data_IF_556708209417
#
_entry.id   IF_556708209417
#
_cell.length_a   1.000
_cell.length_b   1.000
_cell.length_c   1.000
_cell.angle_alpha   90.00
_cell.angle_beta   90.00
_cell.angle_gamma   90.00
#
_symmetry.space_group_name_H-M   'P 1'
#
loop_
_entity.id
_entity.type
_entity.pdbx_description
1 polymer ?
#
# COMPACT_ATOMS: atom_id res chain seq x y z
N UNK A 1 -8.34 -27.68 -5.29
CA UNK A 1 -8.44 -26.17 -4.78
C UNK A 1 -7.43 -26.16 -5.26
N UNK A 2 -6.94 -25.51 -6.51
CA UNK A 2 -5.19 -25.13 -6.47
C UNK A 2 -5.40 -23.35 -6.20
N UNK A 3 -4.48 -23.31 -5.11
CA UNK A 3 -4.46 -21.91 -4.65
C UNK A 3 -3.32 -21.46 -5.57
N UNK A 4 -3.50 -20.74 -6.89
CA UNK A 4 -2.14 -19.65 -7.17
C UNK A 4 -1.40 -18.95 -6.54
N UNK A 5 -0.46 -19.63 -6.42
CA UNK A 5 0.90 -18.74 -5.77
C UNK A 5 1.51 -17.66 -6.35
N UNK A 6 1.28 -16.78 -6.71
CA UNK A 6 1.56 -15.77 -7.58
C UNK A 6 3.04 -15.44 -6.88
N UNK A 7 3.48 -16.11 -7.96
CA UNK A 7 5.62 -15.78 -8.04
C UNK A 7 5.65 -14.47 -8.02
N UNK A 8 6.95 -13.97 -6.88
CA UNK A 8 8.03 -12.96 -7.21
C UNK A 8 8.55 -12.01 -8.62
N UNK A 9 7.68 -12.05 -9.59
CA UNK A 9 8.20 -11.52 -10.33
C UNK A 9 6.75 -10.49 -11.34
N UNK A 10 5.46 -10.59 -10.96
CA UNK A 10 4.11 -9.90 -11.21
C UNK A 10 4.29 -8.76 -10.78
N UNK A 11 4.37 -7.67 -11.09
CA UNK A 11 4.10 -6.47 -10.65
C UNK A 11 2.49 -6.02 -9.63
N UNK A 12 2.29 -5.99 -8.81
CA UNK A 12 1.05 -6.43 -8.22
C UNK A 12 0.59 -4.63 -8.77
N UNK A 13 -1.03 -5.19 -9.08
CA UNK A 13 -2.16 -4.33 -9.82
C UNK A 13 -2.28 -2.70 -8.41
N UNK A 14 -2.95 -2.02 -9.23
CA UNK A 14 -3.56 -0.97 -8.05
C UNK A 14 -4.61 -1.48 -6.93
N UNK A 15 -5.45 -2.40 -8.30
CA UNK A 15 -6.37 -3.31 -6.93
C UNK A 15 -5.84 -4.03 -6.43
N UNK A 16 -5.04 -4.95 -5.95
CA UNK A 16 -4.13 -5.45 -5.67
C UNK A 16 -3.46 -4.94 -3.99
N UNK A 17 -2.86 -3.49 -4.67
CA UNK A 17 -2.30 -2.86 -3.48
C UNK A 17 -3.34 -2.01 -2.78
N UNK A 18 -4.51 -1.46 -3.06
CA UNK A 18 -5.32 -0.70 -2.75
C UNK A 18 -6.64 -1.27 -1.65
N UNK A 19 -6.01 -2.95 -2.40
CA UNK A 19 -6.86 -3.86 -1.46
C UNK A 19 -6.66 -4.36 0.08
N UNK A 20 -5.17 -4.80 0.40
CA UNK A 20 -4.61 -4.84 1.40
C UNK A 20 -4.96 -3.91 2.83
N UNK A 21 -4.86 -4.29 3.94
CA UNK A 21 -4.38 -3.87 5.16
C UNK A 21 -3.31 -2.67 5.19
N UNK A 22 -3.24 -1.63 5.89
CA UNK A 22 -2.08 -0.96 5.98
C UNK A 22 -1.21 -1.72 7.03
N UNK A 23 0.22 -2.11 6.46
CA UNK A 23 0.99 -3.06 7.85
C UNK A 23 2.34 -2.54 7.87
N UNK A 24 2.54 -1.74 8.74
CA UNK A 24 3.04 -1.61 9.57
C UNK A 24 4.64 -2.16 9.07
N UNK A 25 4.69 -3.64 9.41
CA UNK A 25 5.79 -4.12 9.36
C UNK A 25 6.82 -3.83 10.42
N UNK A 26 7.92 -5.00 10.27
CA UNK A 26 8.88 -5.16 11.79
C UNK A 26 10.37 -4.40 11.31
N UNK A 27 10.84 -3.73 12.53
CA UNK A 27 12.44 -3.42 12.18
C UNK A 27 12.17 -2.02 12.85
N UNK A 28 13.61 -1.36 13.01
CA UNK A 28 13.90 -0.46 13.99
C UNK A 28 14.37 1.03 13.36
N UNK A 29 13.73 1.12 12.30
CA UNK A 29 14.05 2.28 11.08
C UNK A 29 12.64 2.92 10.64
N UNK A 30 11.59 3.11 11.68
CA UNK A 30 10.85 3.66 11.14
C UNK A 30 10.66 4.90 10.39
N UNK A 31 9.81 5.36 8.93
CA UNK A 31 9.35 6.06 8.13
C UNK A 31 8.09 6.35 7.66
N UNK A 32 7.55 7.24 7.90
CA UNK A 32 5.83 8.07 7.44
C UNK A 32 5.63 7.81 6.44
N UNK A 33 4.82 6.93 5.72
CA UNK A 33 4.17 6.43 4.72
C UNK A 33 2.72 6.59 4.34
N UNK A 34 2.05 6.25 3.31
CA UNK A 34 0.57 6.48 3.31
C UNK A 34 0.25 5.62 2.43
N UNK A 35 -0.74 5.01 3.56
CA UNK A 35 -1.50 3.31 2.88
C UNK A 35 -3.26 3.75 2.90
N UNK A 36 -4.13 3.13 1.56
CA UNK A 36 -4.89 3.44 1.85
C UNK A 36 -5.92 2.64 2.46
N UNK A 37 -7.41 3.51 3.12
CA UNK A 37 -7.89 2.52 3.97
C UNK A 37 -9.16 2.36 3.59
N UNK A 38 -9.81 1.32 3.46
CA UNK A 38 -10.92 0.81 2.62
C UNK A 38 -12.03 0.78 3.42
N UNK A 39 -12.13 1.28 4.91
CA UNK A 39 -13.15 1.74 5.45
C UNK A 39 -13.67 3.22 5.04
N UNK A 40 -12.72 3.95 5.27
CA UNK A 40 -12.66 5.43 5.33
C UNK A 40 -12.63 5.72 3.80
N UNK A 41 -12.20 5.11 3.09
CA UNK A 41 -11.79 5.23 1.03
C UNK A 41 -10.76 6.48 1.33
N UNK A 42 -9.77 6.90 2.31
CA UNK A 42 -9.30 8.02 2.60
C UNK A 42 -7.36 7.25 2.00
N UNK A 43 -6.31 7.94 1.76
CA UNK A 43 -5.13 7.56 1.56
C UNK A 43 -4.19 8.50 3.15
N UNK A 44 -4.27 7.48 4.57
CA UNK A 44 -4.09 8.35 5.64
C UNK A 44 -2.63 7.59 6.06
N UNK A 45 -1.41 8.59 6.42
CA UNK A 45 -0.49 8.65 7.38
C UNK A 45 0.03 7.18 8.46
N UNK A 46 0.91 6.18 7.75
CA UNK A 46 1.55 5.76 8.91
C UNK A 46 2.81 5.49 8.93
N UNK A 47 3.17 4.89 10.05
CA UNK A 47 4.61 4.43 10.52
C UNK A 47 5.00 2.91 9.60
N UNK A 48 5.88 3.43 8.37
CA UNK A 48 6.22 1.35 8.05
C UNK A 48 7.82 1.70 8.83
N UNK A 49 8.14 0.48 9.47
CA UNK A 49 8.90 -0.05 10.12
C UNK A 49 10.42 -0.19 9.18
N UNK A 50 9.77 -0.65 8.13
CA UNK A 50 11.07 -0.90 7.20
C UNK A 50 11.01 -2.34 6.47
N UNK A 51 10.56 -3.44 7.21
CA UNK A 51 10.72 -4.64 6.88
C UNK A 51 9.06 -5.37 7.14
N UNK A 52 8.83 -6.21 5.73
CA UNK A 52 7.52 -7.06 6.15
C UNK A 52 6.17 -6.35 5.83
N UNK A 53 6.48 -5.45 4.96
CA UNK A 53 5.14 -4.44 4.55
C UNK A 53 4.70 -4.76 3.75
N UNK A 54 3.41 -4.54 3.25
CA UNK A 54 2.99 -5.02 1.40
C UNK A 54 3.25 -3.41 0.74
N UNK A 55 2.43 -4.12 -0.33
CA UNK A 55 2.14 -2.65 -1.43
C UNK A 55 1.25 -1.25 -1.11
N UNK A 56 0.70 -1.87 0.08
CA UNK A 56 -0.12 -0.70 0.35
C UNK A 56 0.89 0.03 1.17
N UNK A 57 1.35 1.06 0.34
CA UNK A 57 2.56 1.86 1.53
C UNK A 57 3.33 2.92 -0.10
N UNK A 58 2.87 3.77 0.08
CA UNK A 58 2.92 4.90 -0.75
C UNK A 58 3.89 6.03 0.12
N UNK A 59 4.79 6.90 -0.39
CA UNK A 59 5.97 7.90 -0.33
C UNK A 59 4.95 9.10 0.31
N UNK A 60 3.96 9.38 -0.84
CA UNK A 60 3.25 10.74 -0.26
C UNK A 60 1.51 10.24 -0.49
N UNK A 61 1.01 11.43 -0.19
CA UNK A 61 -0.53 11.40 -0.40
C UNK A 61 -1.06 11.07 -1.71
N UNK A 62 -0.27 12.36 -2.34
CA UNK A 62 -0.60 12.48 -3.86
C UNK A 62 -0.80 10.75 -4.35
N UNK A 63 0.74 9.99 -4.11
CA UNK A 63 0.79 9.01 -5.24
C UNK A 63 -0.07 7.60 -4.83
N UNK A 64 -0.42 7.40 -3.06
CA UNK A 64 -1.60 6.74 -2.58
C UNK A 64 -3.17 7.19 -3.48
N UNK A 65 -3.14 8.30 -3.77
CA UNK A 65 -4.28 8.67 -4.32
C UNK A 65 -4.73 9.13 -5.46
N UNK A 66 -3.69 8.87 -6.61
CA UNK A 66 -3.46 8.29 -8.00
C UNK A 66 -3.66 7.22 -8.00
N UNK A 67 -2.66 6.08 -7.46
CA UNK A 67 -3.07 4.99 -7.43
C UNK A 67 -4.42 3.92 -7.24
N UNK A 68 -5.13 4.45 -5.88
CA UNK A 68 -6.36 3.86 -5.14
C UNK A 68 -7.70 4.80 -5.50
N UNK A 69 -7.53 6.06 -5.85
CA UNK A 69 -8.66 6.98 -5.94
C UNK A 69 -9.00 7.33 -7.04
N UNK A 70 -7.80 6.95 -7.94
CA UNK A 70 -7.34 7.59 -9.60
C UNK A 70 -7.68 8.95 -9.83
N UNK A 71 -7.17 9.40 -8.68
CA UNK A 71 -6.60 11.19 -8.47
C UNK A 71 -5.66 12.03 -9.47
N UNK A 72 -5.90 12.14 -10.64
CA UNK A 72 -5.02 12.90 -11.78
C UNK A 72 -4.52 13.94 -11.30
N UNK A 73 -2.96 14.31 -10.77
CA UNK A 73 -2.50 15.65 -10.33
C UNK A 73 -2.68 16.46 -11.71
N UNK A 74 -3.59 17.23 -11.08
CA UNK A 74 -4.20 18.60 -12.51
C UNK A 74 -3.12 19.49 -11.73
#
# INVERSE_FOLDING_TARGET
MSANVKGSTEAFTPAEYCSYNIKQGDCDAGSQRYGFDTKTQQCVPFIFAGKNGNGNNFVTKAHCEQMCLGKLQT
#
